data_IF_479569757783
#
_entry.id   IF_479569757783
#
_cell.length_a   1.000
_cell.length_b   1.000
_cell.length_c   1.000
_cell.angle_alpha   90.00
_cell.angle_beta   90.00
_cell.angle_gamma   90.00
#
_symmetry.space_group_name_H-M   'P 1'
#
loop_
_entity.id
_entity.type
_entity.pdbx_description
1 polymer ?
#
# COMPACT_ATOMS: atom_id res chain seq x y z
N UNK A 1 26.34 24.98 -44.77
CA UNK A 1 26.32 25.16 -43.58
C UNK A 1 24.49 25.90 -43.15
N UNK A 2 23.91 24.88 -42.61
CA UNK A 2 22.67 24.99 -41.87
C UNK A 2 22.97 24.18 -40.71
N UNK A 3 22.63 25.40 -39.89
CA UNK A 3 22.80 25.02 -38.06
C UNK A 3 20.89 24.44 -38.18
N UNK A 4 21.01 23.05 -37.41
CA UNK A 4 20.01 22.18 -36.99
C UNK A 4 19.38 22.82 -35.50
N UNK A 5 18.39 23.42 -35.49
CA UNK A 5 18.14 23.63 -34.17
C UNK A 5 17.67 23.02 -33.34
N UNK A 6 18.01 22.03 -32.65
CA UNK A 6 17.27 20.94 -31.69
C UNK A 6 16.62 21.56 -30.75
N UNK A 7 15.28 21.82 -30.68
CA UNK A 7 14.13 22.27 -29.53
C UNK A 7 14.30 21.24 -28.58
N UNK A 8 14.27 21.58 -27.54
CA UNK A 8 14.58 19.93 -26.21
C UNK A 8 12.99 20.60 -25.94
N UNK A 9 12.30 19.57 -25.75
CA UNK A 9 11.07 19.57 -25.23
C UNK A 9 11.10 19.16 -23.77
N UNK A 10 11.29 19.71 -22.57
CA UNK A 10 11.21 19.49 -21.19
C UNK A 10 9.78 19.11 -20.60
N UNK A 11 9.62 18.18 -20.91
CA UNK A 11 8.40 17.31 -20.06
C UNK A 11 8.17 17.92 -18.75
N UNK A 12 7.11 18.82 -18.46
CA UNK A 12 7.48 18.99 -16.96
C UNK A 12 6.30 17.49 -16.27
N UNK A 13 7.18 16.98 -15.31
CA UNK A 13 6.96 16.23 -14.55
C UNK A 13 5.98 16.57 -13.22
N UNK A 14 4.61 16.64 -13.91
CA UNK A 14 3.43 16.87 -12.64
C UNK A 14 3.66 15.41 -12.24
N UNK A 15 3.82 15.05 -10.67
CA UNK A 15 3.64 13.56 -10.45
C UNK A 15 1.67 13.77 -9.52
N UNK A 16 1.33 12.91 -10.07
CA UNK A 16 0.03 12.99 -10.34
C UNK A 16 0.02 13.18 -8.60
N UNK A 17 -1.01 14.00 -8.04
CA UNK A 17 -1.48 14.11 -6.82
C UNK A 17 -2.12 13.37 -6.15
N UNK A 18 -2.27 12.40 -5.84
CA UNK A 18 -3.19 11.66 -5.36
C UNK A 18 -3.65 11.69 -3.70
N UNK A 19 -4.75 11.13 -3.01
CA UNK A 19 -5.00 11.34 -1.62
C UNK A 19 -5.91 10.21 -1.80
N UNK A 20 -5.38 9.78 -0.35
CA UNK A 20 -6.26 8.46 0.00
C UNK A 20 -7.55 9.05 0.54
N UNK A 21 -8.63 8.24 0.27
CA UNK A 21 -10.32 8.63 1.61
C UNK A 21 -10.01 8.24 2.56
N UNK A 22 -10.81 8.42 3.91
CA UNK A 22 -10.59 8.26 5.05
C UNK A 22 -10.58 6.12 5.25
N UNK A 23 -11.23 5.66 4.65
CA UNK A 23 -11.57 4.50 5.02
C UNK A 23 -9.85 3.57 4.27
N UNK A 24 -9.25 4.45 3.46
CA UNK A 24 -8.01 4.05 2.41
C UNK A 24 -7.11 4.19 3.45
N UNK A 25 -7.08 5.65 4.16
CA UNK A 25 -6.34 5.19 5.25
C UNK A 25 -5.99 4.53 6.51
N UNK A 26 -7.11 4.58 6.84
CA UNK A 26 -7.50 3.40 8.33
C UNK A 26 -7.17 1.87 7.16
N UNK A 27 -6.81 1.27 6.46
CA UNK A 27 -6.60 -0.17 5.88
C UNK A 27 -5.17 0.21 5.69
N UNK A 28 -4.38 1.19 4.98
CA UNK A 28 -3.22 1.40 5.04
C UNK A 28 -2.54 1.42 6.28
N UNK A 29 -2.69 2.03 7.47
CA UNK A 29 -2.12 2.22 9.16
C UNK A 29 -2.38 1.02 9.69
N UNK A 30 -3.39 0.03 9.58
CA UNK A 30 -3.78 -1.37 9.85
C UNK A 30 -2.90 -2.58 9.01
N UNK A 31 -2.75 -2.47 7.78
CA UNK A 31 -1.68 -3.13 7.33
C UNK A 31 -0.09 -3.16 7.58
N UNK A 32 0.14 -1.83 7.96
CA UNK A 32 1.45 -0.98 7.98
C UNK A 32 1.66 -1.65 9.74
N UNK A 33 0.44 -1.60 10.57
CA UNK A 33 1.14 -1.95 11.83
C UNK A 33 0.77 -3.68 11.79
N UNK A 34 0.53 -4.20 11.01
CA UNK A 34 0.58 -5.47 10.69
C UNK A 34 1.69 -6.26 10.35
N UNK A 35 2.22 -5.31 9.15
CA UNK A 35 3.97 -5.85 8.72
C UNK A 35 4.66 -5.50 10.20
N UNK A 36 4.77 -4.28 10.56
CA UNK A 36 5.90 -3.93 11.56
C UNK A 36 5.42 -5.18 13.13
N UNK A 37 4.22 -5.55 13.43
CA UNK A 37 4.09 -6.62 14.17
C UNK A 37 4.81 -7.86 13.67
N UNK A 38 4.89 -8.47 12.76
CA UNK A 38 5.57 -9.69 11.83
C UNK A 38 6.66 -8.99 11.98
N UNK A 39 7.63 -8.31 11.44
CA UNK A 39 9.18 -7.22 11.55
C UNK A 39 9.17 -7.25 12.64
N UNK A 40 8.76 -7.40 13.96
CA UNK A 40 9.34 -7.13 15.13
C UNK A 40 9.08 -8.63 16.30
N UNK A 41 8.50 -9.47 15.09
CA UNK A 41 8.57 -10.41 15.73
C UNK A 41 9.44 -11.97 15.34
N UNK A 42 9.94 -11.10 14.28
CA UNK A 42 10.94 -11.98 13.44
C UNK A 42 10.15 -12.96 12.49
N UNK A 43 9.01 -12.96 12.25
CA UNK A 43 8.24 -14.12 11.52
C UNK A 43 8.48 -13.82 10.18
N UNK A 44 9.30 -12.65 9.61
CA UNK A 44 9.47 -12.79 8.28
C UNK A 44 11.04 -12.74 7.46
N UNK A 45 11.67 -12.96 6.86
CA UNK A 45 13.02 -13.67 6.33
C UNK A 45 13.54 -11.87 5.90
N UNK A 46 13.00 -11.30 5.85
CA UNK A 46 13.20 -9.84 5.61
C UNK A 46 12.20 -8.81 5.66
N UNK A 47 11.86 -7.37 6.13
CA UNK A 47 11.35 -6.48 6.55
C UNK A 47 10.12 -6.17 5.50
N UNK A 48 9.39 -6.13 5.63
CA UNK A 48 7.89 -6.58 4.90
C UNK A 48 7.49 -5.23 4.56
N UNK A 49 7.36 -5.34 3.10
CA UNK A 49 6.93 -4.00 2.37
C UNK A 49 5.67 -4.53 1.66
N UNK A 50 4.93 -3.52 2.20
CA UNK A 50 2.91 -3.83 1.11
C UNK A 50 3.24 -2.82 0.04
N UNK A 51 2.46 -3.25 -1.00
CA UNK A 51 2.66 -2.32 -1.99
C UNK A 51 0.96 -2.34 -2.49
N UNK A 52 0.76 -1.70 -2.32
CA UNK A 52 -0.97 -1.65 -3.31
C UNK A 52 -0.47 -1.56 -5.01
N UNK A 53 -1.84 -2.13 -5.54
CA UNK A 53 -1.44 -2.68 -7.11
C UNK A 53 -2.69 -2.67 -7.74
N UNK A 54 -2.15 -2.94 -8.88
CA UNK A 54 -3.92 -3.39 -9.35
C UNK A 54 -4.27 -2.01 -10.37
N UNK A 55 -5.96 -2.40 -10.50
CA UNK A 55 -7.18 -1.38 -10.74
C UNK A 55 -6.82 -0.30 -10.44
N UNK A 56 -6.73 -0.31 -8.84
CA UNK A 56 -7.24 0.59 -8.04
C UNK A 56 -5.90 2.21 -8.26
N UNK A 57 -4.71 1.33 -8.62
CA UNK A 57 -4.14 2.48 -8.68
C UNK A 57 -4.00 3.21 -9.90
N UNK A 58 -4.39 2.48 -10.93
CA UNK A 58 -4.77 3.78 -12.28
C UNK A 58 -5.88 4.27 -11.82
N UNK A 59 -7.07 3.98 -10.90
CA UNK A 59 -7.78 4.62 -11.49
C UNK A 59 -7.95 5.90 -10.21
N UNK A 60 -7.02 5.45 -9.40
CA UNK A 60 -6.62 7.04 -8.53
C UNK A 60 -5.98 7.83 -8.89
N UNK A 61 -5.23 7.24 -10.04
CA UNK A 61 -4.21 8.67 -10.87
C UNK A 61 -5.48 9.28 -12.08
N UNK A 62 -6.11 8.35 -12.43
CA UNK A 62 -7.24 9.09 -13.50
C UNK A 62 -8.51 9.60 -12.63
N UNK A 63 -8.71 9.96 -10.97
CA UNK A 63 -9.43 10.20 -10.24
C UNK A 63 -11.06 9.54 -10.21
N UNK A 64 -10.67 8.21 -10.64
CA UNK A 64 -12.12 7.39 -10.76
C UNK A 64 -12.01 6.49 -9.11
N UNK A 65 -13.20 6.35 -8.98
CA UNK A 65 -13.13 5.86 -7.39
C UNK A 65 -13.15 4.30 -7.78
N UNK A 66 -12.50 3.62 -6.94
CA UNK A 66 -11.96 2.25 -7.17
C UNK A 66 -12.37 1.84 -5.57
N UNK A 67 -12.71 0.68 -5.11
CA UNK A 67 -13.05 -0.20 -3.99
C UNK A 67 -12.36 -1.24 -3.80
N UNK A 68 -11.90 -1.62 -4.78
CA UNK A 68 -10.93 -3.14 -4.86
C UNK A 68 -9.51 -2.75 -4.50
N UNK A 69 -8.65 -3.06 -3.98
CA UNK A 69 -7.41 -2.80 -3.62
C UNK A 69 -6.70 -4.11 -2.81
N UNK A 70 -5.67 -3.90 -4.27
CA UNK A 70 -5.15 -5.39 -4.33
C UNK A 70 -3.70 -4.86 -3.81
N UNK A 71 -3.02 -5.89 -2.71
CA UNK A 71 -1.70 -5.55 -2.20
C UNK A 71 -0.63 -6.95 -2.14
N UNK A 72 -0.09 -6.23 -2.76
CA UNK A 72 1.61 -7.21 -3.21
C UNK A 72 2.46 -7.06 -1.77
N UNK A 73 3.03 -8.18 -1.53
CA UNK A 73 3.70 -8.44 -0.04
C UNK A 73 5.10 -9.02 -0.54
N UNK A 74 6.10 -8.14 -0.42
CA UNK A 74 7.48 -9.08 -0.83
C UNK A 74 7.85 -10.37 -0.40
N UNK A 75 7.90 -10.80 1.28
CA UNK A 75 8.33 -12.15 1.58
C UNK A 75 7.63 -13.24 1.86
N UNK A 76 5.93 -12.73 1.87
CA UNK A 76 5.27 -13.55 1.89
C UNK A 76 4.03 -13.95 1.72
N UNK A 77 3.67 -14.95 1.51
CA UNK A 77 1.96 -14.90 0.41
C UNK A 77 0.48 -14.45 1.62
N UNK A 78 -0.19 -14.04 0.59
CA UNK A 78 -1.17 -13.01 1.19
C UNK A 78 -2.35 -13.79 2.26
N UNK A 79 -1.79 -15.64 1.99
CA UNK A 79 -2.54 -16.40 3.23
C UNK A 79 -1.31 -16.27 4.34
N UNK A 80 -0.20 -16.33 4.28
CA UNK A 80 0.89 -16.51 5.65
C UNK A 80 0.51 -15.29 6.23
N UNK A 81 0.16 -14.17 5.54
CA UNK A 81 -0.03 -12.65 6.05
C UNK A 81 -1.25 -12.86 7.08
N UNK A 82 -2.57 -13.53 6.18
CA UNK A 82 -3.51 -13.22 6.71
C UNK A 82 -4.12 -13.92 7.98
N UNK A 83 -3.14 -14.88 8.50
CA UNK A 83 -2.67 -15.79 9.82
C UNK A 83 -2.11 -14.55 10.87
N UNK A 84 -1.06 -14.07 10.26
CA UNK A 84 -0.59 -13.02 11.08
C UNK A 84 -1.22 -11.71 11.58
N UNK A 85 -2.28 -11.83 10.62
CA UNK A 85 -3.29 -10.45 10.90
C UNK A 85 -4.32 -11.14 11.79
N UNK A 86 -4.73 -12.31 11.90
CA UNK A 86 -5.78 -12.88 12.91
C UNK A 86 -5.21 -12.56 14.01
N UNK A 87 -3.54 -13.15 14.34
CA UNK A 87 -2.79 -13.26 15.35
C UNK A 87 -2.29 -11.93 15.91
N UNK A 88 -2.43 -11.03 15.31
CA UNK A 88 -2.43 -9.25 15.54
C UNK A 88 -3.49 -8.84 15.86
N UNK A 89 -5.03 -9.09 15.51
CA UNK A 89 -5.90 -8.63 16.65
C UNK A 89 -6.25 -9.81 18.16
N UNK A 90 -5.32 -10.31 17.95
CA UNK A 90 -5.77 -11.30 19.42
C UNK A 90 -4.97 -10.85 20.54
N UNK A 91 -3.85 -9.86 19.79
CA UNK A 91 -3.17 -9.25 20.83
C UNK A 91 -3.65 -8.73 21.82
N UNK A 92 -3.42 -8.60 23.64
CA UNK A 92 -4.34 -7.84 24.13
C UNK A 92 -3.78 -5.76 24.13
N UNK A 93 -2.84 -5.83 23.48
CA UNK A 93 -2.97 -3.99 23.15
C UNK A 93 -3.49 -3.61 21.71
N UNK A 94 -3.73 -4.36 20.91
CA UNK A 94 -4.34 -4.31 19.71
C UNK A 94 -5.63 -4.44 19.42
N UNK A 95 -6.36 -4.63 20.55
CA UNK A 95 -8.20 -5.02 20.89
C UNK A 95 -8.30 -3.85 20.21
N UNK A 96 -7.90 -2.20 20.20
CA UNK A 96 -8.57 -1.16 19.81
C UNK A 96 -9.35 -1.43 18.55
N UNK A 97 -8.42 -2.06 17.48
CA UNK A 97 -8.57 -2.03 16.19
C UNK A 97 -9.29 -3.16 15.66
N UNK A 98 -9.95 -3.32 16.54
CA UNK A 98 -11.61 -4.66 16.55
C UNK A 98 -12.58 -4.68 15.66
N UNK A 99 -12.76 -2.87 15.55
CA UNK A 99 -14.30 -2.59 14.98
C UNK A 99 -13.41 -2.23 13.74
N UNK A 100 -12.66 -2.58 13.29
CA UNK A 100 -12.44 -2.20 11.79
C UNK A 100 -12.96 -3.16 10.76
N UNK A 101 -13.23 -4.39 11.30
CA UNK A 101 -13.20 -5.58 10.26
C UNK A 101 -14.55 -6.26 10.73
N UNK A 102 -15.39 -5.68 10.95
CA UNK A 102 -16.97 -5.42 11.42
C UNK A 102 -17.70 -4.63 10.76
#
# INVERSE_FOLDING_TARGET
MAATTHTTIVASTVHPKFSLTAKERQLRDLLVDVAAFIDAAGRSPEPLVLRWAGGWVRDKLLGIESHDIDTAINAMTGYAFSLELRDYFQAPRNRHHTHVLA
#
